data_IF_019298789422
#
_entry.id   IF_019298789422
#
_cell.length_a   1.000
_cell.length_b   1.000
_cell.length_c   1.000
_cell.angle_alpha   90.00
_cell.angle_beta   90.00
_cell.angle_gamma   90.00
#
_symmetry.space_group_name_H-M   'P 1'
#
loop_
_entity.id
_entity.type
_entity.pdbx_description
1 polymer ?
#
# COMPACT_ATOMS: atom_id res chain seq x y z
N UNK A 1 -18.05 -11.38 57.40
CA UNK A 1 -18.27 -10.69 56.73
C UNK A 1 -17.42 -9.02 56.24
N UNK A 2 -16.79 -9.31 55.65
CA UNK A 2 -16.04 -8.22 54.42
C UNK A 2 -16.14 -8.41 53.11
N UNK A 3 -16.20 -7.16 52.67
CA UNK A 3 -16.61 -7.64 50.74
C UNK A 3 -15.46 -7.42 50.05
N UNK A 4 -14.34 -7.58 49.02
CA UNK A 4 -13.34 -6.87 48.44
C UNK A 4 -13.82 -6.70 47.31
N UNK A 5 -13.63 -5.73 46.20
CA UNK A 5 -13.97 -5.36 45.55
C UNK A 5 -13.39 -6.08 44.09
N UNK A 6 -13.92 -6.82 42.93
CA UNK A 6 -13.09 -6.64 42.16
C UNK A 6 -13.35 -6.03 41.12
N UNK A 7 -11.54 -5.41 40.76
CA UNK A 7 -11.59 -3.99 39.38
C UNK A 7 -11.10 -5.20 38.34
N UNK A 8 -12.03 -4.88 37.47
CA UNK A 8 -12.06 -5.03 35.95
C UNK A 8 -11.77 -3.56 34.89
N UNK A 9 -10.37 -3.62 34.70
CA UNK A 9 -10.21 -2.60 33.79
C UNK A 9 -10.24 -2.85 32.33
N UNK A 10 -10.77 -2.10 31.82
CA UNK A 10 -11.43 -2.32 30.08
C UNK A 10 -11.67 -1.08 29.36
N UNK A 11 -10.83 -1.05 28.31
CA UNK A 11 -10.20 -0.23 27.76
C UNK A 11 -11.37 1.41 27.40
N UNK A 12 -11.14 2.40 27.29
CA UNK A 12 -11.54 3.64 27.21
C UNK A 12 -11.26 4.05 26.14
N UNK A 13 -12.04 3.30 24.88
CA UNK A 13 -11.84 4.38 24.11
C UNK A 13 -13.32 4.68 23.56
N UNK A 14 -13.43 6.30 23.34
CA UNK A 14 -14.20 7.63 22.43
C UNK A 14 -15.84 7.11 22.98
N UNK A 15 -16.54 8.56 23.90
CA UNK A 15 -17.61 8.19 23.63
C UNK A 15 -17.62 9.75 23.33
N UNK A 16 -17.48 10.34 22.69
CA UNK A 16 -17.59 11.71 22.19
C UNK A 16 -19.05 12.29 21.19
N UNK A 17 -19.85 12.38 22.21
CA UNK A 17 -21.39 12.43 21.44
C UNK A 17 -21.53 13.57 20.07
N UNK A 18 -21.49 13.57 19.09
CA UNK A 18 -21.62 14.63 17.92
C UNK A 18 -23.42 13.72 17.77
N UNK A 19 -23.88 14.81 18.61
CA UNK A 19 -25.44 14.73 17.84
C UNK A 19 -25.57 15.07 16.29
N UNK A 20 -25.78 14.29 15.53
CA UNK A 20 -25.88 14.44 13.92
C UNK A 20 -27.85 14.59 14.30
N UNK A 21 -28.03 15.75 13.93
CA UNK A 21 -29.68 15.96 13.55
C UNK A 21 -30.36 15.01 12.14
N UNK A 22 -30.98 14.22 12.84
CA UNK A 22 -31.35 12.90 11.97
C UNK A 22 -32.05 13.92 11.00
N UNK A 23 -32.28 14.08 9.62
CA UNK A 23 -33.01 14.23 8.15
C UNK A 23 -33.76 12.57 7.70
N UNK A 24 -34.62 13.08 7.95
CA UNK A 24 -35.78 12.00 7.74
C UNK A 24 -34.78 10.77 6.23
N UNK A 25 -35.08 9.56 6.78
CA UNK A 25 -34.77 8.82 5.49
C UNK A 25 -35.81 8.93 4.03
N UNK A 26 -34.81 9.39 3.09
CA UNK A 26 -35.49 9.05 2.17
C UNK A 26 -36.17 7.54 1.55
N UNK A 27 -37.45 7.41 1.52
CA UNK A 27 -37.81 6.65 0.91
C UNK A 27 -36.65 5.61 -0.39
N UNK A 28 -36.29 4.10 0.08
CA UNK A 28 -35.45 3.72 -1.04
C UNK A 28 -35.84 3.07 -2.44
N UNK A 29 -37.33 3.04 -2.42
CA UNK A 29 -37.72 2.84 -3.83
C UNK A 29 -37.57 4.28 -4.56
N UNK A 30 -37.37 5.50 -4.06
CA UNK A 30 -36.70 6.83 -5.09
C UNK A 30 -35.33 6.28 -5.48
N UNK A 31 -34.69 5.53 -4.98
CA UNK A 31 -33.20 5.63 -5.03
C UNK A 31 -32.29 4.91 -6.24
N UNK A 32 -33.90 3.73 -6.40
CA UNK A 32 -33.55 2.72 -7.33
C UNK A 32 -33.59 3.03 -9.18
N UNK A 33 -34.18 4.13 -9.26
CA UNK A 33 -34.54 4.83 -10.23
C UNK A 33 -33.36 5.78 -11.03
N UNK A 34 -32.39 6.21 -10.43
CA UNK A 34 -31.32 7.02 -11.20
C UNK A 34 -30.32 6.43 -11.36
N UNK A 35 -29.65 7.06 -12.90
CA UNK A 35 -28.32 6.80 -13.51
C UNK A 35 -27.38 6.91 -12.71
N UNK A 36 -26.27 5.97 -12.82
CA UNK A 36 -25.23 5.66 -11.81
C UNK A 36 -24.28 7.24 -11.58
N UNK A 37 -24.22 7.91 -10.10
CA UNK A 37 -23.90 8.77 -9.55
C UNK A 37 -22.12 8.73 -10.06
N UNK A 38 -22.36 10.36 -10.84
CA UNK A 38 -20.91 10.54 -11.32
C UNK A 38 -20.50 11.29 -10.14
N UNK A 39 -19.10 11.91 -10.12
CA UNK A 39 -18.94 13.56 -9.39
C UNK A 39 -20.02 14.60 -9.30
N UNK A 40 -20.50 14.57 -10.69
CA UNK A 40 -21.45 15.69 -10.16
C UNK A 40 -22.65 15.99 -9.33
N UNK A 41 -22.69 15.12 -8.71
CA UNK A 41 -23.40 14.74 -7.44
C UNK A 41 -23.30 15.76 -6.02
N UNK A 42 -21.69 15.65 -6.37
CA UNK A 42 -21.50 16.44 -5.43
C UNK A 42 -20.78 18.38 -5.81
N UNK A 43 -21.10 18.44 -6.62
CA UNK A 43 -21.03 19.92 -7.30
C UNK A 43 -22.89 20.66 -6.47
N UNK A 44 -23.31 21.47 -6.88
CA UNK A 44 -24.75 22.14 -6.51
C UNK A 44 -25.01 22.45 -8.36
N UNK A 45 -26.43 21.68 -8.38
CA UNK A 45 -26.84 21.52 -10.17
C UNK A 45 -26.66 22.89 -10.32
N UNK A 46 -27.21 23.72 -9.60
CA UNK A 46 -27.21 25.42 -10.12
C UNK A 46 -25.78 26.08 -10.32
N UNK A 47 -24.72 25.28 -10.18
CA UNK A 47 -23.31 25.83 -11.32
C UNK A 47 -23.18 24.67 -12.59
N UNK A 48 -23.98 23.78 -12.53
CA UNK A 48 -23.46 22.49 -13.80
C UNK A 48 -24.39 23.12 -15.06
N UNK A 49 -25.25 23.60 -15.20
CA UNK A 49 -26.04 23.88 -16.35
C UNK A 49 -25.88 24.93 -17.10
N UNK A 50 -24.25 25.90 -16.70
CA UNK A 50 -24.51 26.95 -17.56
C UNK A 50 -22.46 27.10 -17.07
N UNK A 51 -21.77 26.36 -17.10
CA UNK A 51 -20.16 26.36 -17.17
C UNK A 51 -19.77 26.47 -18.15
N UNK A 52 -19.67 28.31 -18.60
CA UNK A 52 -18.19 28.16 -19.92
C UNK A 52 -16.70 27.51 -19.36
N UNK A 53 -16.49 26.94 -20.93
CA UNK A 53 -15.50 26.05 -20.68
C UNK A 53 -14.08 26.22 -19.98
N UNK A 54 -14.31 27.86 -19.79
CA UNK A 54 -12.73 28.28 -18.60
C UNK A 54 -13.17 27.93 -17.18
N UNK A 55 -14.31 27.81 -17.09
CA UNK A 55 -15.01 27.81 -15.52
C UNK A 55 -14.28 26.14 -15.16
N UNK A 56 -14.93 25.13 -15.62
CA UNK A 56 -14.93 23.69 -15.84
C UNK A 56 -13.02 23.26 -16.19
N UNK A 57 -12.40 24.22 -17.24
CA UNK A 57 -11.51 24.15 -17.08
C UNK A 57 -10.11 24.41 -15.92
N UNK A 58 -10.33 25.30 -15.10
CA UNK A 58 -9.99 26.08 -13.85
C UNK A 58 -10.32 24.95 -12.56
N UNK A 59 -11.40 24.36 -12.58
CA UNK A 59 -12.36 23.45 -11.62
C UNK A 59 -11.23 22.19 -11.51
N UNK A 60 -11.49 21.70 -13.07
CA UNK A 60 -10.77 20.51 -13.38
C UNK A 60 -9.05 20.72 -12.86
N UNK A 61 -8.35 21.61 -13.35
CA UNK A 61 -7.07 21.98 -13.14
C UNK A 61 -6.94 22.05 -11.44
N UNK A 62 -7.97 22.82 -10.91
CA UNK A 62 -7.45 22.44 -9.33
C UNK A 62 -7.48 21.23 -8.49
N UNK A 63 -8.55 20.31 -9.38
CA UNK A 63 -8.47 19.27 -8.54
C UNK A 63 -7.87 18.22 -8.88
N UNK A 64 -6.92 18.23 -9.75
CA UNK A 64 -5.80 17.57 -10.98
C UNK A 64 -4.59 17.89 -9.44
N UNK A 65 -4.32 19.51 -9.45
CA UNK A 65 -3.53 20.37 -8.90
C UNK A 65 -3.43 19.85 -7.52
N UNK A 66 -4.94 19.41 -6.53
CA UNK A 66 -4.93 19.09 -5.36
C UNK A 66 -4.52 17.70 -4.85
N UNK A 67 -4.82 16.86 -5.96
CA UNK A 67 -4.78 15.47 -5.84
C UNK A 67 -3.52 14.56 -6.76
N UNK A 68 -2.75 15.10 -7.60
CA UNK A 68 -1.79 14.91 -8.19
C UNK A 68 -0.79 16.08 -8.96
N UNK A 69 -0.73 17.05 -7.89
CA UNK A 69 0.35 18.28 -7.46
C UNK A 69 1.81 18.21 -8.20
N UNK A 70 2.17 16.45 -8.19
CA UNK A 70 3.69 16.29 -8.40
C UNK A 70 3.91 16.04 -9.52
N UNK A 71 2.89 15.70 -10.45
CA UNK A 71 2.96 15.67 -11.26
C UNK A 71 2.86 16.80 -12.75
N UNK A 72 2.59 17.86 -12.18
CA UNK A 72 2.22 19.19 -13.13
C UNK A 72 1.90 18.79 -14.12
N UNK A 73 0.41 18.29 -14.13
CA UNK A 73 -0.60 17.88 -15.14
C UNK A 73 -1.51 19.06 -15.63
N UNK A 74 -1.16 19.92 -16.96
CA UNK A 74 -2.17 20.44 -17.23
C UNK A 74 -3.09 20.42 -18.19
N UNK A 75 -4.40 21.08 -17.70
CA UNK A 75 -5.33 20.93 -18.13
C UNK A 75 -6.18 22.33 -19.47
N UNK A 76 -6.50 21.61 -20.10
CA UNK A 76 -7.61 22.61 -20.66
C UNK A 76 -9.02 22.11 -21.72
N UNK A 77 -9.83 22.73 -21.46
CA UNK A 77 -11.34 22.52 -21.84
C UNK A 77 -11.76 22.98 -23.35
N UNK A 78 -12.49 22.41 -24.05
CA UNK A 78 -12.97 22.95 -25.05
C UNK A 78 -14.09 22.03 -25.27
N UNK A 79 -15.44 22.91 -25.64
CA UNK A 79 -16.56 22.43 -25.80
C UNK A 79 -17.40 21.17 -24.63
N UNK A 80 -16.58 21.05 -23.40
CA UNK A 80 -16.56 19.83 -22.35
C UNK A 80 -15.97 18.31 -22.91
N UNK A 81 -15.22 18.85 -23.78
CA UNK A 81 -14.28 17.45 -24.05
C UNK A 81 -12.74 18.40 -22.97
N UNK A 82 -12.06 17.39 -22.56
CA UNK A 82 -11.02 17.39 -21.64
C UNK A 82 -9.97 17.42 -22.11
N UNK A 83 -8.47 17.70 -22.33
CA UNK A 83 -6.90 17.10 -23.13
C UNK A 83 -6.40 17.45 -21.79
N UNK A 84 -5.15 16.92 -21.44
CA UNK A 84 -4.49 16.69 -20.19
C UNK A 84 -3.18 16.31 -21.09
N UNK A 85 -2.13 17.47 -20.30
CA UNK A 85 -0.47 17.71 -20.96
C UNK A 85 -0.13 17.20 -19.58
N UNK A 86 1.48 16.43 -20.19
CA UNK A 86 2.17 16.14 -19.18
C UNK A 86 2.05 14.84 -18.19
N UNK A 87 1.34 14.17 -18.37
CA UNK A 87 1.06 12.65 -17.76
C UNK A 87 2.26 12.05 -17.74
N UNK A 88 1.97 11.60 -16.24
CA UNK A 88 2.96 10.73 -15.71
C UNK A 88 2.78 9.55 -17.00
N UNK A 89 4.61 9.13 -17.43
CA UNK A 89 4.60 7.77 -18.18
C UNK A 89 4.19 6.70 -17.32
N UNK A 90 3.86 6.20 -16.19
CA UNK A 90 3.43 5.25 -15.13
C UNK A 90 1.93 5.34 -15.81
N UNK A 91 1.77 3.73 -16.41
CA UNK A 91 0.46 3.82 -16.99
C UNK A 91 -0.56 3.57 -15.86
N UNK A 92 -0.14 3.03 -14.06
CA UNK A 92 -1.43 2.96 -13.42
C UNK A 92 -1.64 4.55 -13.08
N UNK A 93 -0.55 5.36 -12.79
CA UNK A 93 -0.94 6.51 -12.59
C UNK A 93 -1.70 7.28 -13.42
N UNK A 94 -1.15 7.09 -14.79
CA UNK A 94 -1.97 7.77 -15.72
C UNK A 94 -3.39 7.34 -16.12
N UNK A 95 -3.72 6.22 -15.59
CA UNK A 95 -5.10 5.43 -15.83
C UNK A 95 -5.70 6.10 -14.61
N UNK A 96 -5.06 6.47 -13.79
CA UNK A 96 -5.65 7.10 -12.33
C UNK A 96 -6.25 8.23 -12.67
N UNK A 97 -5.29 9.49 -13.09
CA UNK A 97 -5.57 10.34 -13.27
C UNK A 97 -6.57 10.79 -14.51
N UNK A 98 -6.53 10.02 -15.66
CA UNK A 98 -7.67 10.55 -16.97
C UNK A 98 -9.00 9.96 -15.78
N UNK A 99 -9.09 8.60 -14.88
CA UNK A 99 -10.21 7.96 -14.09
C UNK A 99 -10.74 9.28 -13.28
N UNK A 100 -10.37 10.06 -12.83
CA UNK A 100 -9.90 11.02 -12.06
C UNK A 100 -10.94 12.22 -12.30
N UNK A 101 -10.74 12.48 -13.89
CA UNK A 101 -11.31 13.42 -14.77
C UNK A 101 -12.43 13.28 -15.85
N UNK A 102 -12.18 11.71 -15.92
CA UNK A 102 -13.30 11.16 -16.99
C UNK A 102 -14.90 11.22 -15.71
N UNK A 103 -14.44 10.85 -14.65
CA UNK A 103 -15.42 10.84 -13.45
C UNK A 103 -16.18 12.21 -13.11
N UNK A 104 -15.43 13.36 -13.60
CA UNK A 104 -15.83 14.76 -13.34
C UNK A 104 -17.00 14.89 -14.10
N UNK A 105 -17.72 16.17 -13.09
CA UNK A 105 -19.26 16.99 -14.09
C UNK A 105 -18.45 17.42 -14.76
N UNK A 106 -19.54 17.53 -16.01
CA UNK A 106 -19.89 18.22 -17.10
C UNK A 106 -18.38 18.00 -18.40
N UNK A 107 -17.75 16.61 -17.77
CA UNK A 107 -16.24 16.15 -18.30
C UNK A 107 -17.53 15.37 -19.50
N UNK A 108 -17.44 15.61 -21.16
CA UNK A 108 -17.87 14.59 -22.13
C UNK A 108 -17.10 13.54 -22.51
N UNK A 109 -15.63 13.98 -22.80
CA UNK A 109 -14.23 12.77 -23.58
C UNK A 109 -12.89 13.40 -22.31
N UNK A 110 -12.15 12.83 -22.22
CA UNK A 110 -10.88 12.33 -21.99
C UNK A 110 -9.75 12.56 -22.82
N UNK A 111 -9.05 13.58 -23.07
CA UNK A 111 -7.60 12.89 -24.52
C UNK A 111 -6.54 13.35 -24.01
N UNK A 112 -5.43 12.88 -24.17
CA UNK A 112 -3.78 12.45 -24.02
C UNK A 112 -3.70 13.53 -24.86
N UNK A 113 -2.63 14.54 -25.08
CA UNK A 113 -2.03 15.24 -25.84
C UNK A 113 -0.87 15.74 -25.96
N UNK A 114 0.51 15.26 -26.58
CA UNK A 114 1.65 15.76 -26.76
C UNK A 114 1.93 16.99 -26.98
N UNK A 115 1.16 17.96 -27.00
CA UNK A 115 1.26 19.62 -27.04
C UNK A 115 0.17 20.34 -26.53
N UNK A 116 0.49 20.89 -25.81
CA UNK A 116 -0.29 22.47 -25.25
C UNK A 116 -0.28 23.47 -26.28
N UNK A 117 -1.72 23.80 -26.29
CA UNK A 117 -2.15 25.23 -27.36
C UNK A 117 -1.28 26.46 -26.57
N UNK A 118 -0.20 26.85 -27.71
CA UNK A 118 0.14 28.09 -27.43
C UNK A 118 -0.26 29.12 -27.10
N UNK A 119 -1.35 29.23 -27.63
CA UNK A 119 -2.14 30.99 -26.76
C UNK A 119 -2.59 30.50 -26.05
N UNK A 120 -3.00 29.41 -25.46
CA UNK A 120 -3.26 28.83 -23.79
C UNK A 120 -2.30 28.80 -23.12
N UNK A 121 -0.92 28.32 -23.58
CA UNK A 121 0.41 28.33 -22.93
C UNK A 121 0.85 30.15 -22.78
N UNK A 122 0.60 31.41 -23.61
CA UNK A 122 0.96 32.41 -23.24
C UNK A 122 0.40 33.37 -21.93
N UNK A 123 -1.23 32.67 -21.73
CA UNK A 123 -1.78 32.88 -20.74
C UNK A 123 -1.27 32.29 -19.13
N UNK A 124 -0.91 30.92 -19.29
CA UNK A 124 -0.30 30.37 -18.69
C UNK A 124 1.30 30.66 -17.73
N UNK A 125 2.13 31.34 -18.94
CA UNK A 125 3.03 31.94 -18.84
C UNK A 125 2.87 33.71 -18.47
N UNK A 126 2.14 34.05 -18.24
CA UNK A 126 2.02 35.30 -17.32
C UNK A 126 1.44 34.57 -16.28
N UNK A 127 0.80 33.49 -15.60
CA UNK A 127 1.38 33.03 -14.42
C UNK A 127 2.59 32.85 -14.32
N UNK A 128 3.39 33.37 -13.07
CA UNK A 128 4.84 32.98 -13.15
C UNK A 128 5.06 31.29 -13.30
N UNK A 129 5.64 30.92 -14.28
CA UNK A 129 6.24 29.23 -14.49
C UNK A 129 7.06 29.55 -13.49
N UNK A 130 7.48 29.14 -12.39
CA UNK A 130 8.98 29.22 -11.30
C UNK A 130 9.85 27.98 -12.11
N UNK A 131 10.85 28.03 -12.45
CA UNK A 131 11.72 26.82 -13.06
C UNK A 131 11.56 25.90 -12.34
N UNK A 132 11.09 24.99 -13.22
CA UNK A 132 10.90 23.67 -12.54
C UNK A 132 11.49 22.75 -11.69
N UNK A 133 12.19 22.29 -10.74
CA UNK A 133 13.58 21.46 -10.52
C UNK A 133 12.82 19.78 -11.10
N UNK A 134 13.97 19.21 -11.42
CA UNK A 134 14.26 18.10 -12.63
C UNK A 134 13.27 16.76 -11.02
N UNK A 135 12.94 17.32 -10.43
CA UNK A 135 11.95 16.14 -9.41
C UNK A 135 11.39 17.08 -8.11
N UNK A 136 11.12 16.01 -7.55
CA UNK A 136 10.06 16.47 -6.15
C UNK A 136 10.78 16.29 -4.77
N UNK A 137 10.62 16.82 -3.73
CA UNK A 137 11.26 16.74 -2.74
C UNK A 137 10.51 16.19 -1.56
N UNK A 138 10.15 14.60 -1.37
CA UNK A 138 8.89 14.10 -0.51
C UNK A 138 7.98 13.91 -1.15
N UNK A 139 7.42 13.11 -1.74
CA UNK A 139 6.50 13.25 -2.42
C UNK A 139 5.76 12.68 -1.32
N UNK A 140 4.16 12.85 -1.90
CA UNK A 140 3.21 12.80 -0.80
C UNK A 140 1.88 11.20 -1.52
N UNK A 141 1.69 11.45 -2.79
CA UNK A 141 0.48 10.66 -3.02
C UNK A 141 0.61 9.50 -3.75
N UNK A 142 1.97 8.91 -4.21
CA UNK A 142 1.94 8.17 -4.65
C UNK A 142 3.49 7.19 -4.34
N UNK A 143 4.05 5.69 -4.69
CA UNK A 143 4.89 5.04 -4.63
C UNK A 143 5.19 4.89 -6.13
N UNK A 144 6.17 4.59 -6.15
CA UNK A 144 6.68 3.83 -7.94
C UNK A 144 6.63 2.34 -7.83
N UNK A 145 6.92 2.06 -6.45
CA UNK A 145 6.82 0.36 -6.75
C UNK A 145 5.72 0.29 -5.59
N UNK A 146 4.87 -0.40 -6.20
CA UNK A 146 3.70 -0.79 -5.49
C UNK A 146 4.02 -1.93 -4.16
N UNK A 147 3.54 -2.01 -3.16
CA UNK A 147 4.14 -2.76 -1.96
C UNK A 147 3.28 -4.30 -2.66
N UNK A 148 3.99 -5.48 -2.29
CA UNK A 148 3.49 -6.85 -2.38
C UNK A 148 2.65 -7.32 -1.70
N UNK A 149 1.60 -7.37 -1.49
CA UNK A 149 0.36 -7.13 -0.54
C UNK A 149 0.50 -8.96 0.04
N UNK A 150 0.93 -9.91 -0.58
CA UNK A 150 1.32 -11.45 -0.14
C UNK A 150 2.58 -11.48 0.94
N UNK A 151 3.27 -10.76 0.36
CA UNK A 151 4.79 -10.93 1.17
C UNK A 151 4.92 -10.67 2.83
N UNK A 152 4.75 -11.88 3.40
CA UNK A 152 4.66 -11.36 4.83
C UNK A 152 5.45 -10.54 5.26
N UNK A 153 6.69 -10.22 4.84
CA UNK A 153 7.57 -9.48 5.47
C UNK A 153 7.43 -8.20 4.46
N UNK A 154 6.07 -7.76 3.85
CA UNK A 154 6.12 -6.45 3.05
C UNK A 154 6.19 -5.33 4.26
N UNK A 155 6.68 -4.14 3.83
CA UNK A 155 6.82 -2.68 4.80
C UNK A 155 5.69 -2.17 4.50
N UNK A 156 4.55 -2.72 5.32
CA UNK A 156 3.66 -1.90 5.44
C UNK A 156 2.68 -2.08 6.97
N UNK A 157 1.80 -1.20 7.37
CA UNK A 157 0.87 -1.43 8.62
C UNK A 157 0.12 -2.47 8.52
N UNK A 158 -0.01 -3.55 9.54
CA UNK A 158 -1.37 -4.41 9.61
C UNK A 158 -0.82 -5.18 10.97
N UNK A 159 -2.51 -5.60 11.00
CA UNK A 159 -2.57 -6.70 12.27
C UNK A 159 -3.48 -7.95 11.39
N UNK A 160 -2.92 -8.94 12.35
CA UNK A 160 -3.55 -10.30 11.73
C UNK A 160 -3.24 -11.82 12.87
N UNK A 161 -4.44 -12.33 12.86
CA UNK A 161 -4.60 -13.35 13.87
C UNK A 161 -4.41 -14.15 13.14
N UNK A 162 -3.25 -15.05 13.39
CA UNK A 162 -3.24 -16.57 12.83
C UNK A 162 -3.55 -17.59 13.41
N UNK A 163 -4.04 -18.86 13.01
CA UNK A 163 -4.37 -20.19 13.69
C UNK A 163 -3.50 -20.88 13.23
N UNK A 164 -2.78 -22.13 13.98
CA UNK A 164 -2.19 -23.43 13.70
C UNK A 164 -0.45 -23.29 12.92
N UNK A 165 -0.25 -22.00 13.69
CA UNK A 165 1.34 -21.80 13.98
C UNK A 165 1.84 -22.73 14.61
N UNK A 166 2.92 -23.75 14.47
CA UNK A 166 3.23 -24.50 15.34
C UNK A 166 4.85 -24.33 15.77
N UNK A 167 5.21 -23.35 15.43
CA UNK A 167 6.47 -22.69 15.71
C UNK A 167 6.50 -21.83 16.53
N UNK A 168 5.65 -20.43 16.51
CA UNK A 168 5.27 -19.22 17.40
C UNK A 168 4.10 -19.78 18.21
N UNK A 169 3.18 -20.36 17.87
CA UNK A 169 2.20 -20.89 18.83
C UNK A 169 0.98 -20.75 18.22
N UNK A 170 0.32 -21.76 18.54
CA UNK A 170 -1.06 -22.54 17.77
C UNK A 170 -2.09 -21.15 17.60
N UNK A 171 -2.38 -19.62 18.44
CA UNK A 171 -2.81 -18.72 18.21
C UNK A 171 -1.95 -17.77 18.15
N UNK A 172 -1.74 -16.60 17.11
CA UNK A 172 -0.78 -15.48 17.56
C UNK A 172 -1.28 -14.38 16.98
N UNK A 173 -1.05 -13.34 17.05
CA UNK A 173 -1.08 -11.87 16.63
C UNK A 173 0.20 -11.40 16.03
N UNK A 174 0.17 -11.59 14.67
CA UNK A 174 1.13 -10.92 14.21
C UNK A 174 0.99 -9.43 13.72
N UNK A 175 1.51 -8.41 14.16
CA UNK A 175 1.60 -6.98 13.90
C UNK A 175 2.80 -6.52 13.06
N UNK A 176 2.59 -5.59 12.43
CA UNK A 176 3.94 -5.24 11.01
C UNK A 176 3.55 -3.62 11.03
N UNK A 177 4.57 -2.57 11.50
CA UNK A 177 4.75 -1.64 11.28
C UNK A 177 5.71 -1.03 10.76
N UNK A 178 5.41 -0.47 9.06
CA UNK A 178 6.22 -0.09 8.42
C UNK A 178 6.12 0.82 7.11
N UNK A 179 6.75 1.73 6.72
CA UNK A 179 6.60 2.37 5.17
C UNK A 179 7.92 2.83 4.84
N UNK A 180 8.01 3.13 3.69
CA UNK A 180 8.93 3.85 2.68
C UNK A 180 8.74 5.18 2.83
N UNK A 181 9.38 6.15 3.44
CA UNK A 181 9.69 7.55 3.44
C UNK A 181 10.36 8.34 1.92
N UNK A 182 9.87 8.59 0.78
CA UNK A 182 10.26 8.99 0.29
C UNK A 182 10.88 10.48 0.23
N UNK A 183 12.35 10.49 -0.25
CA UNK A 183 13.36 11.58 0.13
C UNK A 183 13.21 12.57 -1.46
N UNK A 184 13.42 12.04 -2.93
CA UNK A 184 13.08 12.55 -4.05
C UNK A 184 12.50 11.82 -5.01
N UNK A 185 12.04 12.57 -5.63
CA UNK A 185 11.89 11.60 -7.24
C UNK A 185 12.43 12.23 -8.30
N UNK A 186 12.99 12.16 -8.56
CA UNK A 186 13.57 12.76 -10.36
C UNK A 186 12.32 12.12 -11.70
N UNK A 187 12.02 13.25 -12.10
CA UNK A 187 11.25 12.97 -13.12
C UNK A 187 11.56 12.69 -14.24
N UNK A 188 11.13 12.01 -15.26
CA UNK A 188 11.35 12.38 -16.45
C UNK A 188 12.59 11.90 -16.98
N UNK A 189 13.68 11.09 -16.33
CA UNK A 189 15.41 10.75 -16.35
C UNK A 189 15.05 9.36 -17.00
N UNK A 190 16.72 9.59 -17.75
CA UNK A 190 16.99 8.03 -18.58
C UNK A 190 16.13 8.48 -20.44
N UNK A 191 16.49 7.36 -21.36
CA UNK A 191 16.44 7.78 -22.32
C UNK A 191 14.84 6.95 -22.17
N UNK A 192 14.31 6.47 -21.34
CA UNK A 192 12.79 6.31 -21.75
C UNK A 192 11.56 7.33 -20.65
N UNK A 193 12.30 8.18 -20.15
CA UNK A 193 11.91 8.99 -19.34
C UNK A 193 10.86 8.95 -18.56
N UNK A 194 11.08 7.64 -17.61
CA UNK A 194 10.76 7.32 -16.44
C UNK A 194 11.00 8.04 -15.84
N UNK A 195 10.51 8.00 -14.05
CA UNK A 195 10.40 8.49 -13.18
C UNK A 195 11.64 7.58 -12.02
N UNK A 196 12.42 7.97 -11.65
CA UNK A 196 13.19 7.59 -10.66
C UNK A 196 12.84 8.23 -8.95
N UNK A 197 13.34 7.03 -8.06
CA UNK A 197 12.73 8.09 -6.78
C UNK A 197 13.54 7.25 -5.48
N UNK A 198 14.39 7.83 -4.43
CA UNK A 198 15.26 7.37 -3.72
C UNK A 198 14.16 7.08 -2.58
N UNK A 199 13.93 6.50 -1.58
CA UNK A 199 13.66 6.64 -0.54
C UNK A 199 14.00 5.69 0.84
N UNK A 200 13.71 6.40 2.28
CA UNK A 200 14.16 5.53 3.46
C UNK A 200 12.85 4.09 3.76
N UNK A 201 13.21 3.22 3.63
CA UNK A 201 12.31 2.17 4.23
C UNK A 201 12.82 1.14 5.79
N UNK A 202 11.60 1.93 6.52
CA UNK A 202 11.80 0.63 7.79
C UNK A 202 10.64 0.26 8.15
N UNK A 203 10.81 -0.99 8.62
CA UNK A 203 9.97 -1.92 9.05
C UNK A 203 9.84 -2.86 10.79
N UNK A 204 9.11 -2.82 11.32
CA UNK A 204 8.76 -3.89 12.28
C UNK A 204 7.89 -5.02 12.42
N UNK A 205 8.58 -6.71 12.46
CA UNK A 205 7.16 -7.34 12.36
C UNK A 205 7.28 -8.00 13.52
N UNK A 206 6.36 -8.33 14.60
CA UNK A 206 5.81 -8.38 15.97
C UNK A 206 5.03 -9.84 16.16
N UNK A 207 5.17 -10.55 16.77
CA UNK A 207 4.55 -11.75 16.39
C UNK A 207 4.46 -12.19 17.88
N UNK A 208 3.16 -12.20 18.52
CA UNK A 208 2.60 -12.49 19.87
C UNK A 208 1.82 -13.98 19.90
N UNK A 209 2.39 -14.81 20.87
CA UNK A 209 1.88 -16.17 20.93
C UNK A 209 0.64 -15.85 22.16
N UNK A 210 -0.30 -16.18 21.68
CA UNK A 210 -1.68 -15.42 22.66
C UNK A 210 -1.88 -17.05 23.23
N UNK A 211 -2.65 -16.53 24.74
CA UNK A 211 -3.22 -17.82 25.18
C UNK A 211 -2.11 -18.72 26.06
N UNK A 212 -0.57 -18.26 25.68
CA UNK A 212 0.77 -19.04 26.22
C UNK A 212 0.68 -19.18 27.69
N UNK A 213 -0.53 -18.84 28.60
CA UNK A 213 -0.54 -19.31 29.51
C UNK A 213 0.65 -18.79 30.51
N UNK A 214 1.36 -17.78 30.30
CA UNK A 214 2.86 -17.89 30.74
C UNK A 214 2.67 -17.73 32.48
N UNK A 215 4.00 -17.70 33.09
CA UNK A 215 4.16 -18.20 34.45
C UNK A 215 3.71 -17.01 35.13
N UNK A 216 3.34 -15.67 35.13
CA UNK A 216 2.49 -14.81 35.63
C UNK A 216 1.32 -14.82 35.37
N UNK A 217 0.36 -15.64 34.45
CA UNK A 217 -0.52 -15.33 34.05
C UNK A 217 -0.74 -14.37 32.85
N UNK A 218 -0.10 -14.18 32.21
CA UNK A 218 -0.04 -13.59 30.85
C UNK A 218 -0.78 -14.07 29.64
N UNK A 219 -1.37 -12.88 29.21
CA UNK A 219 -2.43 -13.82 28.46
C UNK A 219 -1.84 -13.57 26.56
N UNK A 220 -0.91 -12.96 26.34
CA UNK A 220 0.31 -12.97 25.38
C UNK A 220 1.60 -12.79 25.93
N UNK A 221 2.48 -13.33 25.33
CA UNK A 221 3.59 -13.61 25.25
C UNK A 221 4.51 -12.88 23.80
N UNK A 222 5.48 -11.90 24.31
CA UNK A 222 6.27 -11.60 22.30
C UNK A 222 6.93 -12.82 21.98
N UNK A 223 7.10 -13.06 20.78
CA UNK A 223 8.03 -14.29 20.06
C UNK A 223 8.87 -13.80 20.09
N UNK A 224 8.80 -13.21 18.68
CA UNK A 224 9.78 -12.37 17.67
C UNK A 224 9.42 -11.23 17.40
N UNK A 225 10.42 -10.40 17.21
CA UNK A 225 10.58 -8.99 16.57
C UNK A 225 11.41 -9.17 15.37
N UNK A 226 11.20 -8.49 14.34
CA UNK A 226 11.83 -8.27 13.47
C UNK A 226 12.20 -7.16 12.62
N UNK A 227 13.15 -6.52 12.83
CA UNK A 227 13.68 -5.20 12.43
C UNK A 227 13.98 -4.66 11.26
N UNK A 228 13.92 -3.88 10.02
CA UNK A 228 14.28 -3.98 8.94
C UNK A 228 14.36 -2.32 9.05
N UNK A 229 16.39 -1.96 7.89
CA UNK A 229 16.25 -0.59 7.59
C UNK A 229 16.81 -0.87 6.28
N UNK A 230 15.92 -0.09 5.09
CA UNK A 230 16.54 -0.07 3.74
C UNK A 230 16.68 0.91 2.75
N UNK A 231 17.36 1.31 1.77
CA UNK A 231 17.22 2.07 0.94
C UNK A 231 16.97 1.57 -0.48
N UNK A 232 15.43 1.89 -0.44
CA UNK A 232 14.90 1.15 -1.97
C UNK A 232 15.26 2.09 -2.90
N UNK A 233 16.00 2.29 -4.39
CA UNK A 233 15.71 3.21 -5.58
C UNK A 233 14.76 2.44 -6.46
N UNK A 234 13.70 3.15 -6.92
CA UNK A 234 12.56 2.67 -7.67
C UNK A 234 12.67 3.68 -8.66
N UNK A 235 12.61 2.59 -9.28
CA UNK A 235 12.34 3.16 -11.30
C UNK A 235 10.75 2.74 -11.82
N UNK A 236 10.09 3.31 -12.50
CA UNK A 236 9.05 3.30 -12.82
C UNK A 236 8.56 3.86 -14.21
N UNK A 237 8.50 3.35 -15.39
CA UNK A 237 8.29 4.00 -16.66
C UNK A 237 7.09 2.62 -17.58
N UNK A 238 5.83 3.31 -18.11
CA UNK A 238 4.70 2.55 -18.61
C UNK A 238 4.37 1.67 -18.05
N UNK A 239 4.17 0.42 -17.96
CA UNK A 239 3.83 -0.75 -17.56
C UNK A 239 4.63 -1.84 -16.28
N UNK A 240 6.17 -0.78 -16.76
CA UNK A 240 7.19 -1.54 -15.40
C UNK A 240 7.39 -0.43 -14.15
N UNK A 241 7.54 -1.43 -13.04
CA UNK A 241 8.28 -0.86 -12.43
C UNK A 241 9.35 -1.88 -11.70
N UNK A 242 10.62 -0.83 -11.12
CA UNK A 242 11.74 -1.46 -10.73
C UNK A 242 12.24 -1.11 -9.34
N UNK A 243 12.66 -2.20 -8.37
CA UNK A 243 13.29 -1.72 -7.20
C UNK A 243 14.96 -2.43 -6.80
N UNK A 244 15.66 -1.14 -6.38
CA UNK A 244 16.61 -1.83 -5.83
C UNK A 244 16.71 -1.30 -4.85
N UNK A 245 17.06 -2.61 -3.94
CA UNK A 245 17.10 -2.27 -2.33
C UNK A 245 18.20 -2.79 -2.03
N UNK A 246 19.22 -2.44 -1.35
CA UNK A 246 20.32 -2.30 -0.37
C UNK A 246 19.49 -2.50 1.41
N UNK A 247 19.56 -3.43 2.19
CA UNK A 247 18.88 -3.57 3.89
C UNK A 247 19.27 -4.29 4.90
N UNK A 248 19.29 -4.09 5.85
CA UNK A 248 19.65 -4.50 7.04
C UNK A 248 18.59 -4.91 7.33
N UNK A 249 18.73 -6.52 7.99
CA UNK A 249 17.54 -7.15 8.88
C UNK A 249 18.19 -8.06 10.38
N UNK A 250 17.52 -7.42 10.82
CA UNK A 250 17.60 -8.07 12.54
C UNK A 250 16.57 -8.42 13.17
N UNK A 251 17.04 -9.82 13.96
CA UNK A 251 15.80 -10.12 14.72
C UNK A 251 16.09 -10.34 15.75
N UNK A 252 15.13 -10.40 16.80
CA UNK A 252 15.21 -10.28 18.79
C UNK A 252 14.44 -11.35 19.01
N UNK A 253 14.69 -12.74 19.65
CA UNK A 253 13.42 -13.23 20.70
C UNK A 253 13.47 -12.47 21.51
N UNK A 254 11.78 -12.84 21.93
CA UNK A 254 11.15 -12.23 23.04
C UNK A 254 11.18 -12.06 24.07
N UNK A 255 11.15 -11.44 25.13
CA UNK A 255 11.92 -11.80 26.58
C UNK A 255 11.10 -13.01 27.48
N UNK A 256 9.80 -12.62 27.25
CA UNK A 256 8.61 -12.98 27.65
C UNK A 256 8.75 -14.17 26.89
N UNK A 257 9.26 -15.08 26.13
CA UNK A 257 8.85 -16.10 25.26
C UNK A 257 10.67 -16.74 25.76
N UNK A 258 11.47 -16.28 25.93
CA UNK A 258 12.76 -16.87 26.69
C UNK A 258 12.47 -17.76 28.09
N UNK A 259 11.32 -16.39 28.99
CA UNK A 259 11.21 -16.56 30.21
C UNK A 259 10.09 -17.97 30.25
N UNK A 260 9.41 -18.17 29.34
CA UNK A 260 8.19 -19.26 29.44
C UNK A 260 8.91 -20.50 28.48
N UNK A 261 10.10 -20.17 28.01
CA UNK A 261 10.78 -21.52 27.47
C UNK A 261 11.94 -21.44 27.99
N UNK A 262 12.55 -21.83 29.16
CA UNK A 262 13.94 -21.45 29.85
C UNK A 262 14.69 -22.41 28.50
N UNK A 263 14.53 -23.48 27.73
CA UNK A 263 15.39 -23.83 27.40
C UNK A 263 15.53 -23.40 25.63
N UNK A 264 15.06 -22.72 25.29
CA UNK A 264 15.27 -21.87 24.25
C UNK A 264 16.97 -21.14 24.35
N UNK A 265 17.59 -21.35 23.24
CA UNK A 265 18.62 -20.56 22.92
C UNK A 265 18.28 -19.57 21.69
N UNK A 266 18.78 -18.07 22.54
CA UNK A 266 18.73 -17.09 21.87
C UNK A 266 19.60 -17.19 20.67
N UNK A 267 19.33 -17.01 19.54
CA UNK A 267 20.52 -17.03 18.24
C UNK A 267 20.52 -15.12 17.94
N UNK A 268 21.37 -14.78 16.70
CA UNK A 268 21.31 -13.70 16.53
C UNK A 268 20.81 -13.65 15.09
N UNK A 269 20.32 -13.83 14.20
CA UNK A 269 19.74 -13.74 12.95
C UNK A 269 19.87 -11.97 12.36
N UNK A 270 21.07 -11.87 11.84
CA UNK A 270 21.28 -10.68 11.27
C UNK A 270 21.83 -10.52 10.13
N UNK A 271 21.16 -9.85 8.98
CA UNK A 271 21.80 -10.29 7.74
C UNK A 271 22.17 -8.97 6.84
N UNK A 272 22.88 -8.05 5.87
CA UNK A 272 22.93 -7.07 4.75
C UNK A 272 22.62 -8.14 3.41
N UNK A 273 21.64 -7.43 2.76
CA UNK A 273 21.26 -7.89 1.60
C UNK A 273 21.32 -7.16 0.61
N UNK A 274 21.22 -7.13 -0.72
CA UNK A 274 20.86 -6.69 -1.57
C UNK A 274 19.94 -7.70 -2.59
N UNK A 275 18.66 -6.90 -3.22
CA UNK A 275 17.46 -7.12 -3.74
C UNK A 275 17.35 -6.12 -4.93
N UNK A 276 17.04 -6.89 -6.25
CA UNK A 276 16.69 -6.36 -7.51
C UNK A 276 15.07 -7.05 -7.78
N UNK A 277 13.90 -5.89 -7.82
CA UNK A 277 12.31 -6.56 -8.11
C UNK A 277 12.32 -5.87 -9.54
N UNK A 278 11.41 -6.60 -10.43
CA UNK A 278 10.45 -6.31 -11.32
C UNK A 278 9.70 -6.28 -11.54
N UNK A 279 8.30 -5.37 -11.41
CA UNK A 279 7.36 -5.84 -11.78
C UNK A 279 6.55 -5.32 -13.13
N UNK A 280 5.67 -5.79 -13.49
CA UNK A 280 5.20 -5.88 -14.34
C UNK A 280 3.51 -5.31 -14.75
N UNK A 281 2.66 -4.67 -15.00
CA UNK A 281 1.31 -4.50 -15.39
C UNK A 281 0.83 -4.92 -16.35
N UNK A 282 0.82 -6.69 -16.24
CA UNK A 282 0.00 -6.77 -17.37
C UNK A 282 -1.41 -6.05 -17.83
N UNK A 283 -1.86 -5.70 -17.07
CA UNK A 283 -3.50 -5.11 -17.44
C UNK A 283 -3.55 -4.32 -16.30
N UNK A 284 -4.69 -3.32 -16.05
CA UNK A 284 -5.03 -2.27 -14.76
C UNK A 284 -5.01 -2.95 -13.48
N UNK A 285 -5.12 -4.21 -13.80
CA UNK A 285 -6.12 -5.51 -12.65
C UNK A 285 -5.19 -6.19 -12.03
N UNK A 286 -4.38 -6.56 -13.33
CA UNK A 286 -3.37 -8.29 -13.29
C UNK A 286 -1.70 -7.68 -13.26
N UNK A 287 -1.16 -7.80 -11.94
CA UNK A 287 0.38 -7.56 -11.78
C UNK A 287 0.88 -8.40 -11.36
N UNK A 288 2.42 -8.90 -12.05
CA UNK A 288 3.27 -9.88 -11.25
C UNK A 288 4.60 -9.27 -10.94
N UNK A 289 5.54 -9.95 -10.35
CA UNK A 289 6.55 -9.20 -10.40
C UNK A 289 7.72 -10.31 -9.31
N UNK A 290 8.90 -10.48 -9.59
CA UNK A 290 10.44 -11.11 -9.58
C UNK A 290 11.56 -10.34 -9.11
N UNK A 291 12.24 -11.30 -8.44
CA UNK A 291 13.12 -10.55 -8.13
C UNK A 291 14.34 -11.70 -7.48
N UNK A 292 15.41 -11.77 -7.84
CA UNK A 292 16.37 -12.21 -7.03
C UNK A 292 16.89 -11.39 -6.17
N UNK A 293 17.74 -11.98 -5.06
CA UNK A 293 18.43 -11.22 -3.84
C UNK A 293 20.13 -11.76 -3.13
N UNK A 294 20.81 -10.99 -2.90
CA UNK A 294 21.60 -11.64 -2.30
C UNK A 294 22.27 -11.18 -1.45
N UNK A 295 22.39 -12.26 0.09
CA UNK A 295 22.50 -11.74 1.38
C UNK A 295 24.31 -11.81 1.04
N UNK A 296 24.94 -10.66 1.57
CA UNK A 296 26.73 -10.78 1.78
C UNK A 296 26.81 -10.28 2.56
N UNK A 297 26.29 -10.41 3.69
CA UNK A 297 26.65 -10.52 5.00
C UNK A 297 25.62 -11.23 5.97
N UNK A 298 25.74 -11.89 7.03
CA UNK A 298 25.26 -12.36 7.38
C UNK A 298 26.00 -12.54 8.91
N UNK A 299 25.12 -12.71 10.65
CA UNK A 299 26.30 -12.79 11.39
C UNK A 299 26.35 -14.13 11.73
N UNK A 300 27.66 -14.09 12.10
CA UNK A 300 28.68 -15.87 12.15
C UNK A 300 27.98 -16.69 12.88
N UNK A 301 27.03 -16.43 14.04
CA UNK A 301 26.42 -17.36 14.88
C UNK A 301 24.80 -18.23 13.77
N UNK A 302 24.74 -17.34 12.90
CA UNK A 302 23.09 -17.55 12.44
C UNK A 302 23.46 -17.54 10.93
N UNK A 303 24.14 -18.53 10.40
CA UNK A 303 24.67 -18.13 8.60
C UNK A 303 23.46 -18.23 7.76
N UNK A 304 23.65 -17.39 6.76
CA UNK A 304 22.44 -17.18 5.59
C UNK A 304 22.99 -17.44 4.49
N UNK A 305 22.35 -18.72 3.64
CA UNK A 305 23.19 -18.85 2.32
C UNK A 305 22.92 -17.56 1.52
N UNK A 306 23.35 -17.38 0.88
CA UNK A 306 23.77 -15.84 0.13
C UNK A 306 22.19 -15.50 -1.50
N UNK A 307 21.84 -16.67 -1.72
CA UNK A 307 20.91 -15.96 -2.91
C UNK A 307 19.33 -16.86 -2.41
N UNK A 308 18.64 -15.81 -2.66
CA UNK A 308 17.20 -15.97 -2.56
C UNK A 308 16.68 -15.34 -4.05
N UNK A 309 15.51 -16.00 -4.60
CA UNK A 309 14.48 -15.76 -5.49
C UNK A 309 13.15 -15.37 -5.06
N UNK A 310 12.40 -14.21 -4.78
CA UNK A 310 10.77 -14.46 -4.50
C UNK A 310 10.11 -13.89 -5.71
N UNK A 311 8.97 -13.99 -5.68
CA UNK A 311 7.70 -14.10 -7.17
C UNK A 311 6.70 -13.86 -6.64
N UNK A 312 5.51 -13.20 -7.34
CA UNK A 312 4.17 -13.37 -7.23
C UNK A 312 3.37 -12.60 -8.13
N UNK A 313 2.18 -12.93 -7.52
CA UNK A 313 0.91 -11.89 -8.72
C UNK A 313 0.23 -11.22 -7.78
N UNK A 314 -1.01 -10.29 -8.31
CA UNK A 314 -1.82 -10.28 -7.54
C UNK A 314 -2.70 -9.30 -8.68
N UNK A 315 -3.82 -9.99 -8.59
CA UNK A 315 -5.32 -9.94 -9.65
C UNK A 315 -6.00 -8.82 -8.95
N UNK A 316 -6.82 -7.93 -9.07
CA UNK A 316 -8.16 -6.82 -8.68
C UNK A 316 -9.24 -7.24 -9.56
N UNK A 317 -10.38 -7.43 -9.16
CA UNK A 317 -11.60 -7.68 -9.83
C UNK A 317 -12.85 -6.82 -8.99
N UNK A 318 -14.20 -7.41 -9.38
CA UNK A 318 -15.38 -6.54 -9.19
C UNK A 318 -15.10 -5.31 -7.93
N UNK A 319 -14.64 -4.26 -9.03
CA UNK A 319 -14.38 -3.12 -8.33
C UNK A 319 -15.67 -2.10 -8.47
N UNK A 320 -16.08 -1.67 -7.35
CA UNK A 320 -17.46 -1.34 -6.59
C UNK A 320 -17.01 0.26 -6.33
N UNK A 321 -17.88 0.81 -6.84
CA UNK A 321 -17.78 2.58 -6.39
C UNK A 321 -18.79 2.50 -4.92
N UNK A 322 -18.06 2.99 -3.86
CA UNK A 322 -19.08 3.52 -2.59
C UNK A 322 -19.68 4.88 -2.86
N UNK A 323 -20.69 5.27 -3.07
CA UNK A 323 -21.61 5.90 -3.36
C UNK A 323 -21.64 7.28 -2.01
N UNK A 324 -21.49 7.02 -0.39
CA UNK A 324 -21.94 7.51 0.26
C UNK A 324 -20.66 7.90 0.88
N UNK A 325 -19.65 7.32 0.94
CA UNK A 325 -18.41 7.62 1.33
C UNK A 325 -17.00 8.19 0.43
N UNK A 326 -17.80 7.47 -0.85
CA UNK A 326 -16.50 8.48 -2.04
C UNK A 326 -15.53 8.18 -2.07
N UNK A 327 -15.53 6.13 -1.73
CA UNK A 327 -14.35 5.43 -1.77
C UNK A 327 -14.55 4.15 -2.56
N UNK A 328 -13.30 3.50 -3.61
CA UNK A 328 -13.23 2.73 -4.74
C UNK A 328 -12.97 1.20 -3.65
N UNK A 329 -14.25 0.46 -3.91
CA UNK A 329 -13.65 -0.91 -2.85
C UNK A 329 -13.17 -2.01 -4.65
N UNK A 330 -12.59 -2.95 -4.01
CA UNK A 330 -12.21 -3.73 -4.70
C UNK A 330 -12.07 -5.16 -4.15
N UNK A 331 -12.34 -6.15 -4.63
CA UNK A 331 -11.62 -7.39 -4.38
C UNK A 331 -10.23 -7.38 -4.68
N UNK A 332 -9.49 -8.64 -4.33
CA UNK A 332 -8.35 -8.69 -4.70
C UNK A 332 -7.93 -10.28 -4.48
N UNK A 333 -7.03 -10.86 -5.41
CA UNK A 333 -5.91 -12.36 -4.72
C UNK A 333 -4.75 -11.68 -5.03
N UNK A 334 -3.99 -12.52 -4.12
CA UNK A 334 -2.58 -12.44 -4.27
C UNK A 334 -1.67 -13.42 -3.94
N UNK A 335 -0.59 -13.52 -4.52
CA UNK A 335 0.11 -15.10 -4.05
C UNK A 335 1.84 -14.44 -4.27
N UNK A 336 2.61 -14.94 -2.85
CA UNK A 336 3.80 -14.55 -3.08
C UNK A 336 4.63 -16.07 -2.61
N UNK A 337 5.57 -16.22 -3.53
CA UNK A 337 6.55 -17.24 -3.61
C UNK A 337 8.07 -17.16 -2.90
N UNK A 338 8.71 -17.45 -1.97
CA UNK A 338 10.23 -17.65 -1.41
C UNK A 338 10.30 -18.72 -2.10
N UNK A 339 11.99 -18.30 -2.55
CA UNK A 339 13.16 -19.81 -2.54
C UNK A 339 14.61 -19.34 -1.89
N UNK A 340 14.62 -19.46 -0.80
CA UNK A 340 15.61 -19.09 -0.23
C UNK A 340 17.02 -20.38 -0.51
N UNK A 341 17.77 -19.74 -1.01
CA UNK A 341 19.22 -21.34 -0.41
C UNK A 341 19.34 -21.57 0.31
N UNK A 342 19.03 -20.97 1.60
CA UNK A 342 19.22 -21.47 3.23
C UNK A 342 18.42 -22.33 3.70
N UNK A 343 17.03 -22.59 2.62
CA UNK A 343 15.81 -23.26 2.63
C UNK A 343 15.71 -24.55 2.10
N UNK A 344 17.23 -24.60 1.03
CA UNK A 344 16.99 -25.78 0.30
C UNK A 344 16.13 -25.24 -1.51
N UNK A 345 16.05 -24.22 -1.39
CA UNK A 345 15.42 -23.75 -2.48
C UNK A 345 13.81 -23.98 -2.24
N UNK A 346 13.15 -24.42 -1.07
CA UNK A 346 12.09 -25.04 -1.31
C UNK A 346 10.91 -23.80 -1.11
N UNK A 347 9.67 -24.08 -1.54
CA UNK A 347 8.63 -23.31 -2.13
C UNK A 347 7.76 -22.93 -0.45
N UNK A 348 7.91 -21.59 -0.33
CA UNK A 348 7.09 -20.94 0.69
C UNK A 348 6.44 -20.23 -0.11
N UNK A 349 5.33 -20.11 0.32
CA UNK A 349 4.38 -19.81 -0.21
C UNK A 349 3.10 -19.42 0.64
N UNK A 350 2.75 -18.21 0.09
CA UNK A 350 1.92 -17.22 0.80
C UNK A 350 0.48 -16.43 -0.19
N UNK A 351 -0.53 -17.23 -0.51
CA UNK A 351 -1.59 -16.68 -0.56
C UNK A 351 -2.22 -15.72 0.19
N UNK A 352 -2.95 -15.12 -0.31
CA UNK A 352 -3.88 -14.16 0.66
C UNK A 352 -5.16 -13.27 -0.53
N UNK A 353 -6.52 -13.40 0.13
CA UNK A 353 -7.62 -13.37 -0.40
C UNK A 353 -8.24 -11.89 0.18
N UNK A 354 -8.87 -11.03 -0.06
CA UNK A 354 -9.66 -9.58 0.59
C UNK A 354 -10.07 -8.62 -0.30
N UNK A 355 -10.73 -7.80 0.44
CA UNK A 355 -11.28 -6.76 0.03
C UNK A 355 -10.25 -5.43 0.31
N UNK A 356 -10.25 -4.42 -0.37
CA UNK A 356 -9.52 -3.19 -0.25
C UNK A 356 -10.33 -2.24 -0.51
N UNK A 357 -10.56 -0.99 0.15
CA UNK A 357 -11.01 0.07 -0.25
C UNK A 357 -9.60 1.26 -0.48
N UNK A 358 -9.83 2.06 -1.26
CA UNK A 358 -8.89 3.36 -1.85
C UNK A 358 -9.83 4.60 -1.79
N UNK A 359 -9.29 5.70 -1.57
CA UNK A 359 -9.39 7.32 -2.01
C UNK A 359 -9.45 7.60 -4.33
N UNK A 360 -8.40 6.68 -4.49
CA UNK A 360 -7.82 6.79 -5.72
C UNK A 360 -8.10 5.81 -6.42
N UNK A 361 -8.13 5.34 -7.35
CA UNK A 361 -7.96 3.55 -7.76
C UNK A 361 -6.71 3.55 -8.31
N UNK A 362 -6.83 2.21 -8.03
CA UNK A 362 -5.52 1.76 -8.03
C UNK A 362 -4.21 1.86 -7.68
N UNK A 363 -4.31 3.67 -7.11
CA UNK A 363 -3.27 3.87 -6.53
C UNK A 363 -3.10 4.76 -5.11
N UNK A 364 -1.75 5.17 -4.39
CA UNK A 364 -2.50 6.20 -3.46
C UNK A 364 -2.61 4.55 -2.26
N UNK A 365 -2.68 5.78 -1.36
CA UNK A 365 -3.04 4.93 0.57
C UNK A 365 -4.44 3.93 -0.07
N UNK A 366 -4.41 2.89 0.57
CA UNK A 366 -5.46 1.92 1.08
C UNK A 366 -5.86 1.14 1.88
N UNK A 367 -7.25 0.99 2.25
CA UNK A 367 -7.33 -0.07 4.00
C UNK A 367 -7.61 -1.40 2.64
N UNK A 368 -7.34 -2.95 4.13
CA UNK A 368 -7.40 -4.38 3.24
C UNK A 368 -8.13 -4.93 4.51
N UNK A 369 -8.84 -5.56 4.20
CA UNK A 369 -9.48 -6.63 4.93
C UNK A 369 -9.11 -8.15 3.85
N UNK A 370 -8.50 -9.14 4.76
CA UNK A 370 -7.73 -10.37 3.91
C UNK A 370 -8.14 -11.67 4.67
N UNK A 371 -8.53 -12.64 4.28
CA UNK A 371 -7.88 -13.85 4.64
C UNK A 371 -6.36 -14.21 4.12
N UNK A 372 -5.45 -14.90 5.18
CA UNK A 372 -4.16 -15.43 4.18
C UNK A 372 -3.75 -16.78 4.56
N UNK A 373 -3.21 -17.65 4.06
CA UNK A 373 -2.15 -18.97 4.42
C UNK A 373 -1.02 -18.53 3.99
N UNK A 374 -0.32 -19.08 4.56
CA UNK A 374 1.03 -19.44 4.47
C UNK A 374 1.96 -21.03 4.83
N UNK A 375 2.03 -21.34 3.85
CA UNK A 375 2.84 -22.67 4.40
C UNK A 375 4.67 -22.58 3.69
N UNK A 376 5.36 -22.41 4.24
CA UNK A 376 7.09 -21.93 3.77
C UNK A 376 7.35 -21.56 5.57
N UNK A 377 7.99 -21.28 6.10
CA UNK A 377 9.36 -21.02 6.78
C UNK A 377 9.33 -19.79 7.77
N UNK A 378 9.04 -20.10 9.03
CA UNK A 378 9.04 -18.79 10.15
C UNK A 378 10.01 -17.99 9.90
N UNK A 379 9.13 -16.88 10.84
CA UNK A 379 9.93 -15.71 10.89
C UNK A 379 11.12 -15.50 11.95
N UNK A 380 12.32 -14.64 11.84
CA UNK A 380 13.18 -14.13 12.53
C UNK A 380 14.19 -15.72 12.99
N UNK A 381 14.28 -15.41 14.57
CA UNK A 381 15.15 -16.93 14.76
C UNK A 381 14.96 -18.22 14.67
N UNK A 382 13.39 -18.35 13.69
CA UNK A 382 13.01 -19.91 13.01
C UNK A 382 13.12 -19.68 11.84
N UNK A 383 13.75 -18.89 11.35
CA UNK A 383 13.46 -18.52 9.87
C UNK A 383 14.17 -19.68 8.91
N UNK A 384 14.27 -20.73 9.42
CA UNK A 384 15.11 -22.18 9.09
C UNK A 384 14.02 -23.09 9.24
N UNK A 385 13.06 -23.20 10.11
CA UNK A 385 11.72 -24.50 10.83
C UNK A 385 10.79 -23.48 9.83
N UNK A 386 10.06 -25.12 9.49
CA UNK A 386 8.93 -24.90 8.13
C UNK A 386 7.74 -24.54 9.21
N UNK A 387 6.75 -23.58 9.11
CA UNK A 387 5.75 -23.77 9.42
C UNK A 387 4.28 -23.41 8.08
N UNK A 388 3.13 -23.87 8.98
CA UNK A 388 2.06 -22.99 8.19
C UNK A 388 0.80 -22.97 9.32
N UNK A 389 0.07 -21.56 8.50
CA UNK A 389 -0.72 -20.96 9.20
C UNK A 389 -2.04 -20.29 8.36
N UNK A 390 -3.30 -20.52 9.05
CA UNK A 390 -4.11 -19.46 8.09
C UNK A 390 -4.18 -18.20 9.11
N UNK A 391 -5.11 -17.28 8.14
CA UNK A 391 -4.75 -15.85 9.26
C UNK A 391 -6.11 -15.37 8.75
N UNK A 392 -6.67 -14.10 9.78
CA UNK A 392 -7.60 -13.03 9.39
C UNK A 392 -6.96 -11.67 9.60
N UNK A 393 -6.79 -10.48 9.21
CA UNK A 393 -5.87 -9.27 9.35
C UNK A 393 -6.98 -8.66 8.58
N UNK A 394 -6.25 -7.29 8.86
CA UNK A 394 -6.28 -5.74 8.64
C UNK A 394 -5.04 -5.49 8.17
N UNK A 395 -4.99 -4.40 6.88
CA UNK A 395 -3.38 -3.68 6.25
C UNK A 395 -4.15 -2.60 5.73
N UNK A 396 -2.94 -1.44 5.90
CA UNK A 396 -3.21 -0.06 5.80
C UNK A 396 -1.87 0.56 5.12
N UNK A 397 -1.73 1.33 4.06
CA UNK A 397 -0.57 1.44 3.64
C UNK A 397 -1.18 2.07 2.46
N UNK A 398 -0.27 1.86 1.31
CA UNK A 398 -0.39 1.91 -0.13
C UNK A 398 -0.98 0.44 -0.75
#
# INVERSE_FOLDING_TARGET
MKKKRIGIFFCLLLAGALKLQAVEPIPIDELLAETPPSRTDSIPRQHIENEEDAYLEGYIQAMVNSHYYEFDVLVYVENGDVYLYNLPKNDLIKSSIIRFVTDMPGVKSVTEVDKFPEAKLEKLEKREVKPQISGVWFPQTTVLYPPMIANPMETIYSAAYRIGDHIMGKNTIAVSLGDDFPIYRWRNVFCWKGDLQIDIQAGIWSVFNMGAGGRDGEFAELVNTDYLVGIPLSYAVNKWAFRLRVYHISSHLGDEYMVNHPGVKRLNPSMEAIDFFTAYQVTKNLRFYIGPGWVFHSDSTFHIDPFYIEYGGEARFWGTKNFYHKLYGTFFFAFYIRNWQVNHWQFDVSPMLGYEWSKLQGVGRKMRIFINYHNGYSEGQFFKERTSYGGFGLSWGF
#
